data_IF_507429299760
#
_entry.id   IF_507429299760
#
_cell.length_a   1.000
_cell.length_b   1.000
_cell.length_c   1.000
_cell.angle_alpha   90.00
_cell.angle_beta   90.00
_cell.angle_gamma   90.00
#
_symmetry.space_group_name_H-M   'P 1'
#
loop_
_entity.id
_entity.type
_entity.pdbx_description
1 polymer ?
#
# COMPACT_ATOMS: atom_id res chain seq x y z
N UNK A 1 24.22 29.20 -8.98
CA UNK A 1 23.04 29.56 -8.05
C UNK A 1 21.65 29.23 -8.90
N UNK A 2 21.56 29.80 -10.50
CA UNK A 2 20.54 29.65 -11.47
C UNK A 2 20.37 28.25 -11.65
N UNK A 3 21.36 27.61 -12.05
CA UNK A 3 20.72 26.25 -12.53
C UNK A 3 20.24 25.21 -11.28
N UNK A 4 20.55 25.21 -9.95
CA UNK A 4 19.85 24.67 -8.90
C UNK A 4 18.53 25.25 -8.69
N UNK A 5 18.13 26.69 -9.05
CA UNK A 5 16.75 27.13 -9.15
C UNK A 5 15.90 27.11 -9.79
N UNK A 6 16.38 26.73 -11.04
CA UNK A 6 15.72 25.92 -12.46
C UNK A 6 15.35 24.87 -11.85
N UNK A 7 16.33 23.98 -11.40
CA UNK A 7 15.85 22.17 -10.80
C UNK A 7 14.89 22.37 -10.10
N UNK A 8 14.81 23.39 -9.22
CA UNK A 8 13.89 22.89 -7.90
C UNK A 8 12.67 23.65 -8.43
N UNK A 9 12.52 24.60 -9.57
CA UNK A 9 11.74 25.11 -10.27
C UNK A 9 10.48 24.09 -10.75
N UNK A 10 11.38 23.53 -11.55
CA UNK A 10 10.80 22.59 -12.41
C UNK A 10 10.34 20.96 -11.53
N UNK A 11 11.13 20.97 -10.64
CA UNK A 11 10.36 19.72 -9.57
C UNK A 11 9.19 20.18 -8.46
N UNK A 12 9.08 21.21 -8.24
CA UNK A 12 7.97 21.85 -7.37
C UNK A 12 7.16 22.05 -8.90
N UNK A 13 7.15 22.46 -9.91
CA UNK A 13 6.19 22.11 -10.84
C UNK A 13 5.75 20.88 -11.74
N UNK A 14 6.58 20.10 -11.93
CA UNK A 14 6.04 18.70 -11.63
C UNK A 14 5.73 17.52 -10.53
N UNK A 15 5.61 18.13 -9.40
CA UNK A 15 4.99 17.86 -7.86
C UNK A 15 2.89 18.29 -7.97
N UNK A 16 3.11 19.65 -8.89
CA UNK A 16 1.83 20.04 -9.30
C UNK A 16 0.93 20.10 -10.26
N UNK A 17 1.97 19.43 -11.15
CA UNK A 17 1.62 18.72 -12.80
C UNK A 17 1.31 17.04 -11.86
N UNK A 18 1.64 16.70 -10.90
CA UNK A 18 1.10 15.26 -10.42
C UNK A 18 -0.55 15.16 -9.58
N UNK A 19 -0.55 16.16 -9.15
CA UNK A 19 -1.77 16.67 -8.32
C UNK A 19 -2.38 17.38 -9.46
N UNK A 20 -2.28 17.77 -10.13
CA UNK A 20 -3.38 18.42 -11.21
C UNK A 20 -4.08 16.93 -11.95
N UNK A 21 -2.55 16.13 -12.33
CA UNK A 21 -3.26 15.03 -13.22
C UNK A 21 -4.22 13.66 -12.45
N UNK A 22 -4.07 13.77 -11.12
CA UNK A 22 -4.97 12.83 -10.31
C UNK A 22 -5.72 13.23 -9.96
N UNK A 23 -6.21 14.75 -10.04
CA UNK A 23 -7.42 15.31 -9.69
C UNK A 23 -8.34 15.17 -11.11
N UNK A 24 -7.70 15.45 -12.26
CA UNK A 24 -8.49 15.65 -13.58
C UNK A 24 -8.95 14.02 -13.66
N UNK A 25 -7.81 12.92 -13.88
CA UNK A 25 -8.22 11.75 -13.86
C UNK A 25 -9.20 10.92 -12.83
N UNK A 26 -9.76 11.22 -11.55
CA UNK A 26 -10.54 11.14 -10.88
C UNK A 26 -11.80 11.85 -11.13
N UNK A 27 -11.75 12.78 -11.69
CA UNK A 27 -12.90 13.64 -12.11
C UNK A 27 -13.86 13.59 -13.36
N UNK A 28 -12.74 12.65 -14.10
CA UNK A 28 -12.94 12.22 -15.47
C UNK A 28 -13.58 11.07 -15.67
N UNK A 29 -14.02 10.69 -16.70
CA UNK A 29 -15.02 9.70 -17.33
C UNK A 29 -14.67 8.71 -16.29
N UNK A 30 -13.27 7.95 -16.23
CA UNK A 30 -13.27 6.84 -15.25
C UNK A 30 -13.43 6.73 -13.73
N UNK A 31 -13.33 7.99 -13.36
CA UNK A 31 -13.68 7.84 -12.20
C UNK A 31 -12.58 7.74 -10.90
N UNK A 32 -12.47 6.70 -10.12
CA UNK A 32 -11.44 6.47 -9.50
C UNK A 32 -10.56 5.27 -10.07
N UNK A 33 -10.72 4.77 -11.16
CA UNK A 33 -9.70 3.74 -12.34
C UNK A 33 -9.27 4.91 -13.19
N UNK A 34 -9.52 6.52 -13.22
CA UNK A 34 -8.47 7.38 -14.06
C UNK A 34 -7.15 6.56 -14.44
N UNK A 35 -6.39 6.62 -13.22
CA UNK A 35 -5.14 6.29 -13.35
C UNK A 35 -5.11 5.15 -14.05
N UNK A 36 -5.97 3.74 -14.05
CA UNK A 36 -5.74 2.23 -14.13
C UNK A 36 -5.83 3.07 -16.23
N UNK A 37 -7.10 3.89 -16.41
CA UNK A 37 -7.36 3.80 -18.06
C UNK A 37 -6.25 4.60 -17.95
N UNK A 38 -5.30 5.88 -17.75
CA UNK A 38 -3.97 6.37 -18.27
C UNK A 38 -2.96 5.18 -18.42
N UNK A 39 -3.14 4.08 -17.65
CA UNK A 39 -2.14 3.14 -17.78
C UNK A 39 -1.84 2.15 -19.12
N UNK A 40 -3.50 2.13 -18.91
CA UNK A 40 -3.63 0.58 -20.25
C UNK A 40 -3.21 1.93 -21.64
N UNK A 41 -3.71 3.46 -21.53
CA UNK A 41 -3.58 4.31 -22.35
C UNK A 41 -2.17 4.32 -23.02
N UNK A 42 -0.85 4.14 -22.27
CA UNK A 42 0.16 4.44 -22.35
C UNK A 42 0.95 2.69 -23.01
N UNK A 43 -0.11 2.07 -22.65
CA UNK A 43 0.47 0.33 -23.34
C UNK A 43 0.73 -0.27 -22.01
N UNK A 44 1.12 0.36 -21.06
CA UNK A 44 1.14 -0.57 -19.99
C UNK A 44 0.25 -1.63 -19.54
N UNK A 45 0.86 -2.38 -20.09
CA UNK A 45 0.04 -3.96 -19.91
C UNK A 45 0.62 -4.53 -18.50
N UNK A 46 2.63 -4.45 -18.43
CA UNK A 46 2.94 -5.02 -17.65
C UNK A 46 3.99 -3.89 -16.99
N UNK A 47 4.33 -4.11 -15.52
CA UNK A 47 4.81 -2.78 -15.00
C UNK A 47 6.22 -2.88 -14.87
N UNK A 48 7.05 -3.52 -15.03
CA UNK A 48 8.49 -3.26 -14.66
C UNK A 48 9.20 -2.56 -15.82
N UNK A 49 8.42 -1.76 -16.46
CA UNK A 49 9.08 -0.96 -17.37
C UNK A 49 9.46 -1.34 -18.55
N UNK A 50 10.33 -0.15 -19.06
CA UNK A 50 11.22 -0.83 -20.47
C UNK A 50 10.37 -0.89 -21.34
N UNK A 51 9.05 -0.10 -21.59
CA UNK A 51 8.32 0.06 -23.22
C UNK A 51 8.70 1.67 -22.71
N UNK A 52 9.86 2.50 -23.33
CA UNK A 52 9.78 3.81 -23.79
C UNK A 52 8.80 4.32 -24.75
N UNK A 53 8.35 5.38 -24.57
CA UNK A 53 7.19 6.40 -25.48
C UNK A 53 8.39 7.36 -25.45
N UNK A 54 8.21 7.99 -26.78
CA UNK A 54 8.32 9.06 -27.15
C UNK A 54 7.60 10.56 -26.45
N UNK A 55 8.02 11.64 -26.33
CA UNK A 55 7.26 12.64 -25.69
C UNK A 55 5.89 13.18 -26.66
N UNK A 56 5.95 12.80 -27.69
CA UNK A 56 4.65 13.02 -28.55
C UNK A 56 3.49 12.45 -28.22
N UNK A 57 3.83 10.52 -28.49
CA UNK A 57 2.93 9.75 -28.00
C UNK A 57 2.65 10.01 -26.33
N UNK A 58 3.56 10.07 -25.36
CA UNK A 58 3.01 10.42 -23.85
C UNK A 58 1.98 11.41 -23.84
N UNK A 59 2.19 13.08 -24.66
CA UNK A 59 1.40 13.58 -24.32
C UNK A 59 -0.03 13.73 -25.18
N UNK A 60 -0.07 12.56 -26.02
CA UNK A 60 -1.13 12.32 -26.74
C UNK A 60 -1.96 11.52 -25.86
N UNK A 61 -1.73 10.94 -24.90
CA UNK A 61 -2.08 10.09 -24.17
C UNK A 61 -2.74 10.07 -23.09
N UNK A 62 -2.06 11.91 -22.43
CA UNK A 62 -2.55 12.50 -21.58
C UNK A 62 -3.60 12.74 -21.76
N UNK A 63 -3.46 13.70 -23.54
CA UNK A 63 -4.92 14.22 -23.72
C UNK A 63 -5.67 13.58 -24.08
N UNK A 64 -6.00 12.40 -24.30
CA UNK A 64 -6.85 10.95 -24.62
C UNK A 64 -7.45 10.96 -23.27
N UNK A 65 -6.71 10.94 -22.47
CA UNK A 65 -7.68 10.93 -21.06
C UNK A 65 -7.80 11.94 -19.63
N UNK A 66 -8.24 13.26 -21.21
CA UNK A 66 -8.99 14.12 -20.26
C UNK A 66 -8.07 15.12 -19.55
N UNK A 67 -6.53 15.19 -19.69
CA UNK A 67 -5.50 15.83 -18.83
C UNK A 67 -4.39 16.42 -19.55
N UNK A 68 -5.21 17.69 -20.35
CA UNK A 68 -4.30 18.55 -21.21
C UNK A 68 -2.90 19.45 -20.19
N UNK A 69 -1.69 19.63 -21.31
CA UNK A 69 -0.68 19.87 -20.63
C UNK A 69 -0.45 21.38 -21.35
N UNK A 70 0.35 22.05 -21.04
CA UNK A 70 0.93 23.16 -21.74
C UNK A 70 2.42 22.93 -22.01
N UNK A 71 3.08 23.43 -22.72
CA UNK A 71 4.35 23.45 -23.43
C UNK A 71 5.21 23.71 -21.55
N UNK A 72 5.09 24.43 -20.95
CA UNK A 72 6.13 24.34 -19.82
C UNK A 72 5.67 23.40 -18.56
N UNK A 73 4.52 22.40 -18.85
CA UNK A 73 4.39 20.90 -17.95
C UNK A 73 5.31 20.43 -18.59
N UNK A 74 5.01 19.66 -20.16
CA UNK A 74 5.50 19.18 -20.36
C UNK A 74 7.26 18.92 -20.60
N UNK A 75 7.51 19.99 -20.21
CA UNK A 75 9.01 20.75 -20.05
C UNK A 75 9.84 20.23 -18.75
N UNK A 76 8.34 20.38 -18.15
CA UNK A 76 8.60 20.09 -16.48
C UNK A 76 9.09 18.59 -16.31
N UNK A 77 8.03 17.97 -17.12
CA UNK A 77 7.88 16.38 -16.65
C UNK A 77 9.45 15.53 -17.40
N UNK A 78 9.37 16.39 -18.77
CA UNK A 78 10.95 15.51 -19.23
C UNK A 78 12.04 16.16 -18.76
N UNK A 79 12.11 17.01 -18.23
CA UNK A 79 12.92 17.38 -16.64
C UNK A 79 13.37 16.42 -15.65
N UNK A 80 12.30 15.81 -15.31
CA UNK A 80 11.93 15.04 -14.21
C UNK A 80 12.09 13.12 -14.55
N UNK A 81 11.75 12.83 -15.69
CA UNK A 81 11.42 12.26 -16.15
C UNK A 81 12.44 11.19 -17.17
N UNK A 82 12.77 12.38 -18.16
CA UNK A 82 13.99 12.09 -19.32
C UNK A 82 15.47 12.10 -18.54
N UNK A 83 15.11 10.61 -17.90
CA UNK A 83 16.53 10.92 -16.79
C UNK A 83 18.06 10.98 -17.81
N UNK A 84 17.90 10.30 -19.20
CA UNK A 84 19.16 9.93 -20.22
C UNK A 84 19.18 11.61 -20.92
N UNK A 85 18.09 12.24 -21.43
CA UNK A 85 18.11 13.26 -22.10
C UNK A 85 17.89 12.99 -23.67
N UNK A 86 17.36 11.34 -23.75
CA UNK A 86 17.44 11.34 -25.45
C UNK A 86 15.90 11.57 -25.62
N UNK A 87 15.10 12.29 -25.03
CA UNK A 87 13.18 12.18 -25.35
C UNK A 87 12.78 11.35 -25.23
N UNK A 88 12.68 10.34 -24.80
CA UNK A 88 12.17 8.82 -24.14
C UNK A 88 11.84 8.81 -22.51
N UNK A 89 10.56 8.49 -22.40
CA UNK A 89 9.81 8.38 -20.98
C UNK A 89 9.70 7.26 -20.65
N UNK A 90 10.06 6.86 -19.63
CA UNK A 90 9.28 5.35 -18.92
C UNK A 90 8.20 5.73 -18.40
N UNK A 91 6.76 5.12 -19.65
CA UNK A 91 5.23 5.51 -18.67
C UNK A 91 5.64 5.12 -17.25
N UNK A 92 6.20 3.99 -16.66
CA UNK A 92 5.30 3.74 -15.70
C UNK A 92 6.29 4.52 -14.45
N UNK A 93 7.11 5.18 -14.51
CA UNK A 93 7.80 6.48 -13.79
C UNK A 93 6.65 7.75 -13.31
N UNK A 94 5.79 7.88 -14.23
CA UNK A 94 5.03 8.59 -14.48
C UNK A 94 3.74 8.53 -13.79
N UNK A 95 3.34 6.67 -14.08
CA UNK A 95 2.05 6.10 -13.18
C UNK A 95 2.49 5.86 -11.89
N UNK A 96 3.47 5.38 -11.74
CA UNK A 96 4.15 5.27 -10.13
C UNK A 96 3.90 6.81 -9.34
N UNK A 97 4.65 8.14 -10.01
CA UNK A 97 4.17 9.61 -9.59
C UNK A 97 3.19 9.61 -9.54
N UNK A 98 1.33 9.51 -9.98
CA UNK A 98 0.32 9.72 -9.54
C UNK A 98 0.09 8.33 -8.66
N UNK A 99 0.80 7.52 -7.93
CA UNK A 99 0.33 6.85 -6.57
C UNK A 99 0.31 7.68 -5.83
N UNK A 100 -0.68 7.63 -4.85
CA UNK A 100 -1.05 8.37 -3.44
C UNK A 100 0.05 7.85 -2.30
N UNK A 101 1.11 8.33 -1.38
CA UNK A 101 1.01 7.94 -0.22
C UNK A 101 0.08 7.59 0.22
N UNK A 102 -0.09 6.31 1.30
CA UNK A 102 -1.40 6.25 2.01
C UNK A 102 -0.52 6.35 3.66
N UNK A 103 -1.92 6.22 4.61
CA UNK A 103 -1.21 6.10 6.33
C UNK A 103 -1.39 4.95 5.92
N UNK A 104 -0.28 4.56 7.38
CA UNK A 104 -0.28 3.17 7.43
C UNK A 104 -1.51 2.41 8.10
N UNK A 105 -2.47 3.03 8.23
CA UNK A 105 -4.14 2.25 8.78
C UNK A 105 -4.35 2.61 7.48
N UNK A 106 -5.00 3.23 6.49
CA UNK A 106 -4.90 2.88 4.91
C UNK A 106 -4.74 1.70 4.38
N UNK A 107 -3.08 2.11 4.09
CA UNK A 107 -2.76 0.93 3.85
C UNK A 107 -3.03 -0.51 4.36
N UNK A 108 -2.70 -0.82 5.59
CA UNK A 108 -2.96 -2.17 6.54
C UNK A 108 -4.47 -2.36 6.38
N UNK A 109 -5.61 -1.53 6.24
CA UNK A 109 -6.67 -2.31 6.03
C UNK A 109 -7.03 -2.68 4.07
N UNK A 110 -6.51 -2.31 3.06
CA UNK A 110 -6.18 -2.45 2.10
C UNK A 110 -5.40 -3.42 1.35
N UNK A 111 -4.56 -3.95 2.30
CA UNK A 111 -3.87 -5.22 3.12
C UNK A 111 -4.74 -6.73 3.09
N UNK A 112 -5.25 -5.90 4.22
CA UNK A 112 -6.24 -6.84 5.20
C UNK A 112 -7.42 -7.19 4.09
N UNK A 113 -7.93 -6.35 3.33
CA UNK A 113 -8.87 -6.68 2.45
C UNK A 113 -8.51 -7.51 1.37
N UNK A 114 -7.82 -7.18 0.59
CA UNK A 114 -7.28 -8.21 -0.59
C UNK A 114 -6.88 -9.71 0.22
N UNK A 115 -6.53 -9.44 1.08
CA UNK A 115 -6.28 -11.12 1.41
C UNK A 115 -7.91 -11.82 2.11
N UNK A 116 -8.58 -11.01 2.00
CA UNK A 116 -9.96 -11.69 2.25
C UNK A 116 -10.69 -12.13 0.77
N UNK A 117 -9.97 -12.21 0.02
CA UNK A 117 -10.73 -12.61 -1.23
C UNK A 117 -9.94 -13.96 -1.64
N UNK A 118 -10.39 -15.12 -2.29
CA UNK A 118 -9.56 -15.91 -2.53
C UNK A 118 -8.66 -15.44 -4.07
N UNK A 119 -7.39 -15.85 -4.39
CA UNK A 119 -6.79 -15.61 -5.59
C UNK A 119 -6.94 -16.68 -6.24
N UNK A 120 -6.40 -16.44 -7.59
CA UNK A 120 -6.07 -17.46 -8.82
C UNK A 120 -4.61 -17.66 -8.41
N UNK A 121 -4.41 -18.45 -9.38
CA UNK A 121 -2.44 -19.31 -9.07
C UNK A 121 -2.12 -18.34 -9.96
N UNK A 122 -2.05 -17.13 -10.79
CA UNK A 122 -1.38 -16.04 -11.05
C UNK A 122 -1.49 -15.06 -10.01
N UNK A 123 -2.08 -15.26 -8.63
CA UNK A 123 -2.30 -13.70 -7.58
C UNK A 123 -3.00 -12.97 -8.06
N UNK A 124 -4.33 -13.03 -9.08
CA UNK A 124 -4.79 -12.08 -9.72
C UNK A 124 -6.73 -12.85 -8.86
N UNK A 125 -7.47 -12.08 -8.65
CA UNK A 125 -8.80 -12.54 -8.04
C UNK A 125 -9.86 -11.83 -9.14
N UNK A 126 -10.90 -12.78 -9.72
CA UNK A 126 -12.07 -11.96 -10.85
C UNK A 126 -12.65 -10.95 -10.07
N UNK A 127 -12.99 -10.19 -11.03
CA UNK A 127 -13.88 -9.72 -10.72
C UNK A 127 -15.01 -9.30 -10.45
N UNK A 128 -16.05 -10.40 -10.77
CA UNK A 128 -17.51 -11.07 -10.77
C UNK A 128 -17.35 -11.61 -8.82
N UNK A 129 -16.51 -12.14 -8.13
CA UNK A 129 -15.99 -12.36 -7.22
C UNK A 129 -16.14 -11.02 -6.31
N UNK A 130 -15.48 -10.06 -6.57
CA UNK A 130 -15.18 -8.63 -6.39
C UNK A 130 -16.66 -8.37 -6.05
N UNK A 131 -17.70 -7.93 -7.14
CA UNK A 131 -18.67 -7.51 -7.61
C UNK A 131 -19.95 -8.13 -6.75
N UNK A 132 -19.54 -9.71 -6.43
CA UNK A 132 -20.80 -10.32 -5.58
C UNK A 132 -20.64 -10.18 -4.06
N UNK A 133 -19.29 -9.28 -4.04
CA UNK A 133 -18.99 -9.65 -2.15
C UNK A 133 -19.24 -8.22 -1.99
N UNK A 134 -19.44 -7.25 -2.71
CA UNK A 134 -19.50 -5.77 -2.31
C UNK A 134 -21.12 -5.67 -1.95
N UNK A 135 -21.18 -5.05 -0.55
CA UNK A 135 -21.85 -4.24 0.10
C UNK A 135 -22.36 -3.22 0.21
N UNK A 136 -23.47 -2.52 -0.98
CA UNK A 136 -23.56 -1.04 -0.90
C UNK A 136 -24.47 -0.88 0.08
N UNK A 137 -25.01 -1.22 0.78
CA UNK A 137 -26.04 -0.89 1.94
C UNK A 137 -25.14 -0.33 3.25
N UNK A 138 -23.77 -0.88 2.92
CA UNK A 138 -22.87 -0.46 4.19
C UNK A 138 -21.91 1.10 3.76
N UNK A 139 -22.43 1.62 2.55
CA UNK A 139 -21.95 2.67 2.00
C UNK A 139 -22.32 3.96 3.05
N UNK A 140 -21.30 4.95 3.11
CA UNK A 140 -21.74 6.08 3.68
C UNK A 140 -22.95 6.71 3.66
N UNK A 141 -22.90 7.13 2.19
CA UNK A 141 -23.74 7.89 1.62
C UNK A 141 -24.80 7.03 1.75
N UNK A 142 -24.96 5.99 1.15
CA UNK A 142 -26.63 4.87 1.92
C UNK A 142 -27.24 4.98 3.20
N UNK A 143 -26.13 4.89 3.97
CA UNK A 143 -26.56 5.47 5.46
C UNK A 143 -27.06 6.50 6.15
N UNK A 144 -26.88 7.22 5.08
CA UNK A 144 -27.10 8.86 5.34
C UNK A 144 -28.14 9.24 4.58
N UNK A 145 -28.40 8.49 3.52
CA UNK A 145 -29.84 8.94 3.00
C UNK A 145 -29.54 9.97 1.58
N UNK A 146 -28.18 9.63 1.20
CA UNK A 146 -27.35 10.94 0.26
C UNK A 146 -27.52 9.96 -1.20
N UNK A 147 -27.62 8.79 -1.24
CA UNK A 147 -27.71 7.91 -2.52
C UNK A 147 -28.56 6.62 -2.34
N UNK A 148 -28.95 6.13 -3.36
CA UNK A 148 -29.57 4.83 -3.06
C UNK A 148 -28.46 3.27 -3.50
N UNK A 149 -28.82 2.06 -2.73
CA UNK A 149 -28.00 1.41 -3.00
C UNK A 149 -27.68 0.85 -4.42
N UNK A 150 -28.93 1.28 -5.24
CA UNK A 150 -28.42 0.67 -6.48
C UNK A 150 -27.60 1.76 -7.41
N UNK A 151 -27.79 3.06 -6.99
CA UNK A 151 -26.48 4.01 -7.62
C UNK A 151 -25.50 3.81 -7.33
N UNK A 152 -24.93 3.54 -5.80
CA UNK A 152 -23.85 2.77 -5.32
C UNK A 152 -23.26 1.43 -5.84
N UNK A 153 -24.34 0.16 -6.01
CA UNK A 153 -23.93 -1.18 -6.66
C UNK A 153 -23.66 -0.18 -8.45
N UNK A 154 -24.26 0.14 -8.90
CA UNK A 154 -24.34 0.36 -10.23
C UNK A 154 -22.47 1.49 -10.65
N UNK A 155 -22.20 2.11 -9.65
CA UNK A 155 -20.86 2.99 -9.86
C UNK A 155 -19.97 2.06 -9.64
N UNK A 156 -20.12 1.29 -8.58
CA UNK A 156 -18.87 -0.20 -8.21
C UNK A 156 -18.75 -1.00 -9.23
N UNK A 157 -19.95 -1.56 -10.05
CA UNK A 157 -20.05 -2.00 -11.15
C UNK A 157 -19.50 -1.37 -12.24
N UNK A 158 -19.61 -0.48 -12.44
CA UNK A 158 -19.21 0.78 -13.88
C UNK A 158 -17.87 0.77 -13.73
N UNK A 159 -17.29 0.86 -12.47
CA UNK A 159 -15.65 0.75 -12.46
C UNK A 159 -15.11 -0.32 -12.93
N UNK A 160 -15.24 -1.07 -12.56
CA UNK A 160 -14.72 -2.59 -13.27
C UNK A 160 -14.88 -2.64 -14.52
N UNK A 161 -14.76 -2.48 -15.69
CA UNK A 161 -15.25 -2.58 -16.97
C UNK A 161 -14.06 -3.29 -18.36
N UNK A 162 -14.49 -3.85 -18.98
CA UNK A 162 -13.75 -4.33 -20.34
C UNK A 162 -12.84 -3.26 -20.89
N UNK A 163 -12.77 -2.16 -20.63
CA UNK A 163 -11.67 -1.31 -20.87
C UNK A 163 -10.73 -1.19 -20.18
N UNK A 164 -10.95 -1.15 -18.76
CA UNK A 164 -9.59 -1.08 -18.15
C UNK A 164 -8.91 -2.70 -17.35
N UNK A 165 -9.98 -3.53 -17.60
CA UNK A 165 -10.10 -5.00 -17.20
C UNK A 165 -10.54 -6.00 -18.32
N UNK A 166 -9.51 -6.15 -19.47
CA UNK A 166 -10.62 -6.73 -20.30
C UNK A 166 -10.48 -8.42 -20.06
N UNK A 167 -9.60 -8.79 -18.77
CA UNK A 167 -9.57 -10.18 -19.12
C UNK A 167 -10.19 -10.90 -17.89
N UNK A 168 -11.24 -9.80 -17.59
CA UNK A 168 -12.36 -10.16 -16.04
C UNK A 168 -11.44 -10.35 -14.91
N UNK A 169 -9.93 -9.99 -14.79
CA UNK A 169 -9.73 -10.07 -13.62
C UNK A 169 -8.81 -8.85 -12.66
N UNK A 170 -8.62 -9.10 -11.82
CA UNK A 170 -7.67 -7.31 -10.58
C UNK A 170 -6.55 -8.03 -10.37
N UNK A 171 -5.16 -7.25 -10.04
CA UNK A 171 -4.19 -7.88 -9.86
C UNK A 171 -3.87 -7.42 -8.60
N UNK A 172 -3.32 -7.23 -8.01
CA UNK A 172 -2.47 -6.82 -6.08
C UNK A 172 -2.66 -5.17 -6.47
N UNK A 173 -1.61 -5.27 -7.74
CA UNK A 173 -1.59 -3.52 -8.12
C UNK A 173 -2.62 -2.67 -8.29
N UNK A 174 -3.99 -3.09 -9.51
CA UNK A 174 -4.47 -2.61 -9.74
C UNK A 174 -5.76 -2.42 -8.55
N UNK A 175 -5.65 -3.00 -7.77
CA UNK A 175 -6.34 -3.35 -6.67
C UNK A 175 -6.02 -1.88 -5.56
N UNK A 176 -4.55 -2.12 -5.14
CA UNK A 176 -4.28 -0.99 -4.23
C UNK A 176 -4.56 0.15 -5.06
N UNK A 177 -4.31 0.54 -6.47
CA UNK A 177 -4.05 2.01 -7.21
C UNK A 177 -5.53 2.46 -7.37
N UNK A 178 -6.71 1.61 -6.72
CA UNK A 178 -8.03 1.93 -6.71
C UNK A 178 -8.55 2.10 -5.36
N UNK A 179 -7.93 1.21 -4.85
CA UNK A 179 -8.38 1.76 -3.36
C UNK A 179 -7.53 3.33 -2.75
N UNK A 180 -6.21 3.14 -3.53
CA UNK A 180 -5.65 4.75 -3.09
C UNK A 180 -5.99 5.80 -3.29
N UNK A 181 -6.74 6.09 -4.35
CA UNK A 181 -7.94 6.92 -5.40
C UNK A 181 -9.26 7.19 -4.00
N UNK A 182 -10.00 6.12 -3.55
CA UNK A 182 -11.24 5.72 -2.51
C UNK A 182 -10.19 6.73 -1.30
N UNK A 183 -9.06 6.22 -0.70
CA UNK A 183 -8.62 6.80 0.65
C UNK A 183 -8.16 8.49 0.27
N UNK A 184 -7.83 8.57 -0.97
CA UNK A 184 -8.11 10.29 -1.18
C UNK A 184 -9.15 10.84 -0.90
N UNK A 185 -10.65 10.06 -1.49
CA UNK A 185 -11.44 10.49 -1.21
C UNK A 185 -11.98 10.52 -0.08
N UNK A 186 -11.80 10.33 0.80
CA UNK A 186 -11.86 9.75 2.33
C UNK A 186 -11.00 11.16 3.05
N UNK A 187 -11.75 11.84 4.02
CA UNK A 187 -10.96 12.99 4.87
C UNK A 187 -9.82 12.61 5.60
N UNK A 188 -9.94 11.42 6.50
CA UNK A 188 -9.15 10.33 7.21
C UNK A 188 -9.33 9.55 8.01
N UNK A 189 -8.26 9.26 8.25
CA UNK A 189 -8.22 7.43 8.53
C UNK A 189 -9.12 6.75 8.70
N UNK A 190 -10.08 7.79 10.14
CA UNK A 190 -11.35 6.85 10.88
C UNK A 190 -12.78 6.86 9.50
N UNK A 191 -12.97 7.52 8.68
CA UNK A 191 -13.75 7.74 7.78
C UNK A 191 -13.54 6.65 6.31
N UNK A 192 -12.20 6.60 5.99
CA UNK A 192 -11.89 5.23 5.33
C UNK A 192 -11.83 4.31 5.61
N UNK A 193 -11.42 3.63 7.02
CA UNK A 193 -12.28 2.73 7.57
C UNK A 193 -13.37 2.32 7.84
N UNK A 194 -14.51 3.55 8.33
CA UNK A 194 -15.61 3.12 8.10
C UNK A 194 -16.56 3.00 7.20
N UNK A 195 -16.16 3.27 5.89
CA UNK A 195 -16.38 3.14 4.62
C UNK A 195 -15.93 1.34 4.33
N UNK A 196 -14.72 1.30 4.51
CA UNK A 196 -14.36 -0.39 3.99
C UNK A 196 -15.29 -0.95 5.08
N UNK A 197 -15.23 -1.04 6.78
CA UNK A 197 -16.17 -2.26 7.03
C UNK A 197 -17.67 -1.89 6.31
N UNK A 198 -17.80 -0.95 6.50
CA UNK A 198 -19.33 -1.16 5.88
C UNK A 198 -19.45 -1.71 4.26
N UNK A 199 -19.00 -1.18 3.63
CA UNK A 199 -18.83 -2.28 2.15
C UNK A 199 -18.37 -3.57 1.89
N UNK A 200 -17.31 -3.98 2.86
CA UNK A 200 -16.76 -5.13 2.74
C UNK A 200 -17.12 -5.56 4.11
N UNK A 201 -18.25 -6.93 4.47
CA UNK A 201 -18.60 -7.59 6.02
C UNK A 201 -17.69 -8.47 6.34
N UNK A 202 -16.80 -9.03 5.23
CA UNK A 202 -15.36 -9.72 5.55
C UNK A 202 -14.28 -9.35 6.39
N UNK A 203 -14.62 -7.87 6.53
CA UNK A 203 -13.61 -6.81 7.60
C UNK A 203 -14.33 -6.56 9.05
N UNK A 204 -15.97 -6.64 8.74
CA UNK A 204 -16.30 -6.14 10.16
C UNK A 204 -15.92 -7.22 11.61
N UNK A 205 -15.45 -8.03 11.41
CA UNK A 205 -15.09 -9.26 12.30
C UNK A 205 -16.31 -10.04 12.54
N UNK A 206 -16.14 -10.65 14.00
CA UNK A 206 -17.42 -11.87 14.41
C UNK A 206 -18.17 -10.38 15.33
N UNK A 207 -18.17 -9.63 15.50
CA UNK A 207 -18.79 -8.45 16.16
C UNK A 207 -19.75 -7.93 15.31
N UNK A 208 -21.13 -8.32 14.73
CA UNK A 208 -21.81 -7.69 13.64
C UNK A 208 -22.74 -6.58 14.12
N UNK A 209 -21.48 -5.59 14.92
CA UNK A 209 -22.11 -4.47 15.11
C UNK A 209 -22.33 -3.50 13.72
N UNK A 210 -23.57 -3.10 13.38
CA UNK A 210 -24.07 -2.13 12.20
C UNK A 210 -22.57 -1.45 12.70
N UNK A 211 -21.82 -0.46 11.53
CA UNK A 211 -21.26 0.85 11.73
C UNK A 211 -22.31 1.93 11.93
N UNK A 212 -22.49 2.30 13.35
CA UNK A 212 -23.23 3.45 13.78
C UNK A 212 -22.58 4.95 13.00
N UNK A 213 -22.79 5.57 12.15
CA UNK A 213 -21.90 6.39 12.04
C UNK A 213 -21.24 7.44 13.77
N UNK A 214 -21.78 6.68 14.52
CA UNK A 214 -21.50 7.48 15.80
C UNK A 214 -21.16 6.87 17.08
N UNK A 215 -20.46 5.50 16.78
CA UNK A 215 -19.56 4.87 17.53
C UNK A 215 -18.71 5.44 17.80
N UNK A 216 -18.24 6.21 18.56
CA UNK A 216 -17.50 7.35 19.38
C UNK A 216 -15.85 6.83 19.96
N UNK A 217 -15.57 5.42 19.43
CA UNK A 217 -14.56 4.48 19.91
C UNK A 217 -13.97 3.99 19.14
N UNK A 218 -13.72 4.08 17.63
CA UNK A 218 -13.31 3.72 16.21
C UNK A 218 -12.39 4.61 15.82
N UNK A 219 -11.21 4.07 15.82
CA UNK A 219 -9.72 4.27 16.12
C UNK A 219 -8.98 6.04 15.99
N UNK A 220 -8.58 6.27 16.76
CA UNK A 220 -8.69 7.24 17.83
C UNK A 220 -7.44 8.32 17.18
N UNK A 221 -6.57 7.64 15.96
CA UNK A 221 -5.35 7.96 15.72
C UNK A 221 -5.16 9.00 14.29
N UNK A 222 -6.49 9.24 13.82
CA UNK A 222 -7.24 10.74 13.37
C UNK A 222 -8.14 11.69 13.86
N UNK A 223 -8.67 11.28 15.09
CA UNK A 223 -9.88 12.19 15.70
C UNK A 223 -10.01 13.50 15.71
N UNK A 224 -10.43 14.15 14.46
CA UNK A 224 -10.59 15.64 14.30
C UNK A 224 -11.56 16.31 15.45
N UNK A 225 -11.15 17.45 15.94
CA UNK A 225 -11.83 17.93 17.05
C UNK A 225 -12.92 18.49 16.31
N UNK A 226 -14.61 18.32 16.85
CA UNK A 226 -15.76 18.36 16.29
C UNK A 226 -16.21 19.26 16.41
N UNK A 227 -16.82 20.34 16.41
CA UNK A 227 -17.76 21.13 16.92
C UNK A 227 -18.61 21.21 18.11
N UNK A 228 -18.88 20.51 18.11
CA UNK A 228 -20.20 19.67 19.45
C UNK A 228 -19.83 19.61 20.20
N UNK A 229 -18.16 18.79 20.49
CA UNK A 229 -17.17 18.54 21.53
C UNK A 229 -17.22 19.31 22.66
N UNK A 230 -17.71 19.02 24.04
CA UNK A 230 -17.34 19.10 25.53
C UNK A 230 -15.73 19.84 25.73
N UNK A 231 -15.16 20.36 26.59
CA UNK A 231 -14.13 20.08 27.04
C UNK A 231 -13.46 19.46 27.10
N UNK A 232 -13.92 18.77 27.93
CA UNK A 232 -13.68 17.09 28.39
C UNK A 232 -13.46 15.99 27.26
N UNK A 233 -14.39 16.29 26.58
CA UNK A 233 -14.37 15.26 25.22
C UNK A 233 -13.02 15.68 24.24
N UNK A 234 -12.95 16.91 23.93
CA UNK A 234 -11.87 17.55 23.47
C UNK A 234 -10.38 16.63 24.24
N UNK A 235 -10.03 16.83 25.50
CA UNK A 235 -9.16 16.69 26.54
C UNK A 235 -9.12 14.84 26.14
N UNK A 236 -10.15 13.99 25.82
CA UNK A 236 -9.74 12.94 25.81
C UNK A 236 -9.08 12.48 24.29
N UNK A 237 -9.61 12.95 22.91
CA UNK A 237 -8.86 13.29 21.80
C UNK A 237 -7.43 13.81 21.92
N UNK A 238 -6.87 14.71 22.35
CA UNK A 238 -5.74 15.60 22.99
C UNK A 238 -4.92 13.97 23.64
N UNK A 239 -5.67 13.15 24.93
CA UNK A 239 -4.67 11.86 25.09
C UNK A 239 -4.63 11.42 24.57
N UNK A 240 -5.89 10.69 23.79
CA UNK A 240 -5.14 9.85 22.78
C UNK A 240 -4.42 9.95 21.59
N UNK A 241 -4.63 11.23 20.86
CA UNK A 241 -3.61 11.88 20.11
C UNK A 241 -1.92 12.18 20.70
N UNK A 242 -1.87 12.38 21.81
CA UNK A 242 -0.10 12.17 22.63
C UNK A 242 0.10 10.86 22.14
N UNK A 243 -0.68 9.95 23.15
CA UNK A 243 -0.22 8.29 23.01
C UNK A 243 0.08 7.89 21.74
N UNK A 244 -0.79 8.56 20.63
CA UNK A 244 -0.10 7.56 19.50
C UNK A 244 0.95 8.49 18.74
N UNK A 245 1.03 9.54 18.99
CA UNK A 245 2.39 10.95 18.88
C UNK A 245 3.51 10.21 19.60
N UNK A 246 3.39 9.74 21.13
CA UNK A 246 4.28 8.85 21.98
C UNK A 246 5.05 7.63 21.24
N UNK A 247 4.11 6.63 20.63
CA UNK A 247 4.19 5.65 20.03
C UNK A 247 4.87 5.56 18.84
N UNK A 248 4.49 6.70 18.05
CA UNK A 248 5.26 6.68 17.00
C UNK A 248 6.83 7.50 17.05
N UNK A 249 6.88 7.84 18.50
CA UNK A 249 8.18 8.02 19.01
C UNK A 249 9.15 7.23 19.19
N UNK A 250 8.73 6.40 19.99
CA UNK A 250 9.02 5.13 19.88
C UNK A 250 9.29 3.98 18.69
N UNK A 251 8.47 3.78 17.82
CA UNK A 251 9.12 3.30 16.46
C UNK A 251 10.44 4.11 15.90
N UNK A 252 9.79 5.44 15.44
CA UNK A 252 10.85 6.39 15.21
C UNK A 252 12.49 6.76 15.56
N UNK A 253 12.54 6.22 16.96
CA UNK A 253 13.76 6.91 17.68
C UNK A 253 14.15 5.38 17.87
N UNK A 254 13.58 4.20 18.31
CA UNK A 254 14.38 2.60 18.72
C UNK A 254 13.83 1.79 17.91
N UNK A 255 12.90 1.84 17.36
CA UNK A 255 12.27 0.41 16.98
C UNK A 255 13.18 0.15 15.34
N UNK A 256 12.62 1.30 14.31
CA UNK A 256 13.17 1.73 13.23
C UNK A 256 14.15 1.29 13.18
N UNK A 257 15.16 2.21 13.45
CA UNK A 257 16.67 2.00 13.55
C UNK A 257 17.21 0.98 13.81
N UNK A 258 16.70 -0.21 14.85
CA UNK A 258 17.32 -1.78 15.11
C UNK A 258 16.76 -2.62 13.55
N UNK A 259 15.74 -2.28 13.52
CA UNK A 259 14.99 -3.04 12.06
C UNK A 259 15.87 -2.49 10.76
N UNK A 260 15.70 -1.29 10.43
CA UNK A 260 16.73 -1.02 9.29
C UNK A 260 18.22 -0.96 9.02
N UNK A 261 19.01 -1.64 10.47
CA UNK A 261 19.92 -2.18 9.89
C UNK A 261 20.64 -2.88 9.18
N UNK A 262 19.29 -4.27 8.77
CA UNK A 262 19.83 -4.73 7.88
C UNK A 262 18.48 -5.94 7.32
N UNK A 263 18.15 -5.98 5.72
CA UNK A 263 17.08 -6.56 5.40
C UNK A 263 16.63 -8.20 6.65
N UNK A 264 17.90 -8.72 7.10
CA UNK A 264 17.53 -10.01 8.07
C UNK A 264 16.99 -9.27 9.61
N UNK A 265 17.07 -7.99 9.77
CA UNK A 265 16.41 -7.70 11.14
C UNK A 265 15.60 -7.02 11.05
N UNK A 266 14.50 -6.41 9.97
CA UNK A 266 13.71 -6.41 9.62
C UNK A 266 12.80 -7.56 9.01
N UNK A 267 13.51 -8.57 8.97
CA UNK A 267 12.62 -10.01 8.01
C UNK A 267 12.45 -10.91 9.76
N UNK A 268 13.36 -11.11 10.87
CA UNK A 268 13.40 -11.28 11.95
C UNK A 268 11.77 -11.19 12.44
N UNK A 269 11.93 -9.73 12.82
CA UNK A 269 10.79 -9.12 13.77
C UNK A 269 9.67 -9.97 12.75
N UNK A 270 9.10 -9.53 11.81
CA UNK A 270 8.23 -9.53 10.89
C UNK A 270 7.94 -11.43 10.87
N UNK A 271 8.89 -12.09 10.41
CA UNK A 271 8.82 -13.47 10.57
C UNK A 271 8.17 -14.34 12.36
N UNK A 272 8.85 -13.43 13.71
CA UNK A 272 8.09 -13.69 14.55
C UNK A 272 6.56 -13.57 15.19
N UNK A 273 6.72 -12.02 14.69
CA UNK A 273 5.21 -11.91 15.00
C UNK A 273 3.71 -12.79 13.86
N UNK A 274 4.76 -13.13 12.94
CA UNK A 274 3.89 -14.18 11.82
C UNK A 274 3.76 -15.13 12.53
N UNK A 275 4.77 -15.49 12.85
CA UNK A 275 4.52 -16.97 13.61
C UNK A 275 3.96 -17.47 15.02
N UNK A 276 3.67 -16.81 15.45
CA UNK A 276 2.74 -16.45 16.96
C UNK A 276 1.37 -16.14 16.31
N UNK A 277 0.66 -15.86 15.11
CA UNK A 277 -0.43 -15.66 14.33
C UNK A 277 -0.87 -16.86 13.51
N UNK A 278 -0.50 -18.41 14.24
CA UNK A 278 -0.85 -19.66 13.22
C UNK A 278 -2.50 -19.32 12.23
N UNK A 279 -3.09 -18.57 12.69
CA UNK A 279 -4.14 -18.52 12.16
C UNK A 279 -4.38 -17.38 10.64
N UNK A 280 -3.04 -16.70 10.43
CA UNK A 280 -3.42 -15.46 9.84
C UNK A 280 -3.97 -14.46 9.42
N UNK A 281 -4.32 -14.08 10.92
CA UNK A 281 -5.55 -13.28 11.18
C UNK A 281 -4.87 -11.66 11.50
N UNK A 282 -3.56 -11.37 11.54
CA UNK A 282 -2.84 -10.48 11.61
C UNK A 282 -3.16 -9.82 12.96
N UNK A 283 -3.75 -10.24 13.97
CA UNK A 283 -3.79 -10.32 15.51
C UNK A 283 -3.51 -11.58 16.38
N UNK A 284 -2.90 -10.45 17.25
CA UNK A 284 -1.86 -11.18 18.65
C UNK A 284 -2.65 -10.56 19.84
N UNK A 285 -2.41 -11.29 21.09
CA UNK A 285 -2.59 -11.34 22.35
C UNK A 285 -1.52 -10.27 22.62
N UNK A 286 -1.95 -9.38 23.79
CA UNK A 286 -0.49 -8.08 23.91
C UNK A 286 0.75 -8.91 24.61
N UNK A 287 0.07 -9.74 25.04
CA UNK A 287 1.71 -10.72 26.29
C UNK A 287 2.10 -11.62 24.55
N UNK A 288 1.38 -11.79 23.66
CA UNK A 288 2.41 -12.56 22.66
C UNK A 288 3.66 -11.50 21.49
N UNK A 289 2.88 -10.36 21.70
CA UNK A 289 3.10 -9.42 20.68
C UNK A 289 4.78 -8.69 21.57
N UNK A 290 4.55 -8.30 22.64
CA UNK A 290 5.64 -7.75 23.78
C UNK A 290 6.56 -8.66 23.93
N UNK A 291 6.32 -10.25 24.17
CA UNK A 291 7.29 -11.18 24.30
C UNK A 291 7.94 -11.40 23.00
N UNK A 292 7.10 -11.31 21.67
CA UNK A 292 8.28 -10.98 20.68
C UNK A 292 9.08 -10.34 19.91
N UNK A 293 8.58 -8.85 20.76
CA UNK A 293 9.46 -7.61 20.64
C UNK A 293 10.44 -7.49 21.68
N UNK A 294 10.31 -8.00 22.49
CA UNK A 294 11.44 -8.63 23.78
C UNK A 294 12.76 -9.20 23.25
N UNK A 295 12.24 -10.19 22.32
CA UNK A 295 13.15 -11.42 21.79
C UNK A 295 14.03 -10.30 21.06
N UNK A 296 13.84 -9.71 19.99
CA UNK A 296 14.67 -8.55 19.21
C UNK A 296 14.78 -7.13 19.69
N UNK A 297 14.95 -7.61 21.17
CA UNK A 297 15.46 -6.34 21.94
C UNK A 297 14.41 -4.95 22.09
N UNK A 298 13.32 -5.08 21.52
CA UNK A 298 12.28 -4.04 20.98
C UNK A 298 11.31 -4.05 22.25
N UNK A 299 11.28 -2.78 22.71
CA UNK A 299 10.99 -2.41 24.11
C UNK A 299 9.92 -1.23 24.07
N UNK A 300 8.82 -1.15 24.91
CA UNK A 300 7.77 -0.34 24.82
C UNK A 300 7.26 0.43 26.46
N UNK A 301 7.97 1.65 26.24
CA UNK A 301 7.39 2.02 27.45
C UNK A 301 5.58 2.38 27.47
N UNK A 302 5.61 2.05 28.94
CA UNK A 302 3.88 1.66 28.99
C UNK A 302 2.79 1.20 28.24
N UNK A 303 3.49 0.02 28.28
CA UNK A 303 2.04 -1.04 27.19
C UNK A 303 1.11 -0.99 27.16
N UNK A 304 0.06 -0.54 28.34
CA UNK A 304 -0.81 -0.76 28.32
C UNK A 304 -1.74 0.35 27.92
N UNK A 305 -1.10 1.66 28.05
CA UNK A 305 -1.48 3.09 27.17
C UNK A 305 -1.27 2.78 25.46
N UNK A 306 0.10 2.81 24.92
CA UNK A 306 0.24 2.90 23.82
C UNK A 306 0.35 1.68 22.90
N UNK A 307 -0.41 0.44 23.40
CA UNK A 307 -1.25 -0.98 22.94
C UNK A 307 -2.50 -0.59 22.15
N UNK A 308 -3.10 0.45 22.71
CA UNK A 308 -4.29 1.04 22.58
C UNK A 308 -3.97 1.56 21.21
N UNK A 309 -3.44 2.35 20.28
CA UNK A 309 -2.96 2.83 19.05
C UNK A 309 -3.13 1.09 18.09
N UNK A 310 -2.53 0.10 18.95
CA UNK A 310 -2.74 -1.00 17.89
C UNK A 310 -4.11 -2.22 17.89
N UNK A 311 -5.00 -1.28 19.02
CA UNK A 311 -6.30 -2.33 18.63
C UNK A 311 -7.03 -1.48 18.21
N UNK A 312 -7.28 -2.17 16.39
CA UNK A 312 -7.83 -1.81 15.50
C UNK A 312 -9.12 -2.68 16.03
N UNK A 313 -9.56 -3.65 16.76
CA UNK A 313 -10.74 -4.17 16.77
C UNK A 313 -11.60 -3.76 18.05
N UNK A 314 -11.11 -2.91 18.85
CA UNK A 314 -11.52 -2.45 20.33
C UNK A 314 -12.03 -3.94 21.39
N UNK A 315 -10.85 -4.81 20.88
CA UNK A 315 -11.27 -6.42 21.62
C UNK A 315 -9.38 -6.28 22.26
N UNK A 316 -8.65 -5.68 22.62
CA UNK A 316 -7.86 -5.68 23.52
C UNK A 316 -6.47 -6.67 22.62
N UNK A 317 -7.12 -7.01 21.47
CA UNK A 317 -5.97 -7.78 20.57
C UNK A 317 -4.62 -6.46 19.49
N UNK A 318 -3.80 -6.77 19.83
CA UNK A 318 -2.82 -6.28 18.66
C UNK A 318 -2.95 -5.99 17.41
N UNK A 319 -3.14 -5.37 16.61
CA UNK A 319 -2.55 -5.07 15.31
C UNK A 319 -1.58 -5.33 14.47
N UNK A 320 -0.51 -6.43 14.56
CA UNK A 320 0.62 -6.40 14.38
C UNK A 320 1.35 -6.11 13.22
N UNK A 321 0.07 -6.14 11.79
CA UNK A 321 0.33 -6.08 10.39
C UNK A 321 0.35 -3.83 10.47
N UNK A 322 -0.55 -3.76 11.06
CA UNK A 322 -0.67 -1.98 11.62
C UNK A 322 1.06 -1.86 12.05
N UNK A 323 0.69 -2.35 13.02
CA UNK A 323 2.42 -2.28 13.59
C UNK A 323 3.81 -2.30 12.67
N UNK A 324 4.01 -3.38 11.79
CA UNK A 324 4.86 -3.51 10.66
C UNK A 324 4.64 -2.27 9.66
N UNK A 325 3.23 -1.81 9.36
CA UNK A 325 3.53 -0.84 8.43
C UNK A 325 4.08 0.25 8.91
N UNK A 326 3.53 0.69 10.52
CA UNK A 326 4.34 1.83 11.00
C UNK A 326 5.54 1.99 11.01
N UNK A 327 6.15 0.46 11.41
CA UNK A 327 7.85 0.38 11.63
C UNK A 327 8.41 0.24 10.39
N UNK A 328 8.39 -0.23 9.60
CA UNK A 328 8.67 -0.26 8.14
C UNK A 328 8.45 1.34 7.32
N UNK A 329 9.80 1.98 6.49
CA UNK A 329 9.07 3.22 5.57
C UNK A 329 8.46 2.68 4.44
N UNK A 330 7.27 3.67 3.89
CA UNK A 330 7.54 2.95 2.52
C UNK A 330 8.43 3.27 1.35
N UNK A 331 8.38 2.04 0.34
CA UNK A 331 9.28 2.43 -0.62
C UNK A 331 8.39 3.02 -1.35
N UNK A 332 8.98 4.13 -2.14
CA UNK A 332 8.89 4.77 -3.51
C UNK A 332 8.06 3.80 -4.03
N UNK A 333 6.79 4.53 -5.01
CA UNK A 333 6.21 4.07 -5.67
C UNK A 333 6.50 3.37 -6.55
N UNK A 334 7.55 3.38 -7.55
CA UNK A 334 8.36 3.01 -8.77
C UNK A 334 9.39 1.78 -8.26
N UNK A 335 9.61 1.56 -6.84
CA UNK A 335 10.21 0.10 -6.26
C UNK A 335 9.41 -0.70 -6.07
N UNK A 336 8.20 0.02 -5.16
CA UNK A 336 7.23 -1.03 -5.16
C UNK A 336 6.73 -1.79 -6.24
N UNK A 337 6.36 -1.26 -7.84
CA UNK A 337 5.76 -1.57 -8.82
C UNK A 337 7.03 -2.64 -9.37
N UNK A 338 8.64 -2.17 -8.78
CA UNK A 338 8.99 -3.28 -9.48
C UNK A 338 9.10 -4.91 -8.30
N UNK A 339 8.94 -4.72 -7.68
CA UNK A 339 8.49 -5.66 -6.48
C UNK A 339 7.13 -6.27 -6.59
N UNK A 340 5.93 -5.75 -6.99
CA UNK A 340 5.30 -6.16 -7.47
C UNK A 340 4.71 -7.28 -8.75
N UNK A 341 5.65 -6.89 -9.95
CA UNK A 341 5.93 -7.46 -11.22
C UNK A 341 6.81 -9.16 -10.65
N UNK A 342 8.04 -8.70 -9.75
CA UNK A 342 9.15 -9.61 -9.34
C UNK A 342 7.49 -10.96 -8.73
N UNK A 343 6.68 -10.30 -7.68
CA UNK A 343 5.62 -11.11 -7.37
C UNK A 343 5.04 -11.56 -7.91
N UNK A 344 4.41 -10.93 -9.24
CA UNK A 344 3.94 -11.71 -10.35
C UNK A 344 4.55 -12.85 -11.15
N UNK A 345 5.67 -13.01 -10.90
CA UNK A 345 6.45 -13.69 -11.84
C UNK A 345 6.26 -15.53 -11.23
N UNK A 346 5.95 -15.48 -9.90
CA UNK A 346 5.92 -16.91 -8.62
C UNK A 346 4.67 -17.19 -8.94
N UNK A 347 4.53 -18.60 -9.22
CA UNK A 347 3.01 -19.36 -8.72
C UNK A 347 2.41 -19.18 -7.33
N UNK A 348 1.38 -18.78 -7.29
CA UNK A 348 0.83 -18.45 -6.22
C UNK A 348 -0.26 -19.72 -5.61
N UNK A 349 -0.51 -19.74 -4.46
CA UNK A 349 -2.03 -20.61 -4.11
C UNK A 349 -3.31 -19.82 -3.92
N UNK A 350 -4.58 -20.52 -3.78
CA UNK A 350 -5.66 -19.49 -3.62
C UNK A 350 -6.07 -18.77 -2.50
N UNK A 351 -4.80 -18.53 -1.50
CA UNK A 351 -4.64 -17.48 -0.13
C UNK A 351 -3.46 -16.04 -1.03
N UNK A 352 -2.91 -16.53 -2.26
CA UNK A 352 -2.33 -15.00 -2.64
C UNK A 352 -0.64 -15.49 -1.98
N UNK A 353 -0.21 -16.69 -1.93
CA UNK A 353 0.57 -16.78 -0.92
C UNK A 353 1.83 -17.96 -1.96
N UNK A 354 3.39 -17.51 -1.98
CA UNK A 354 4.10 -18.54 -2.27
C UNK A 354 5.06 -19.41 -1.55
N UNK A 355 5.30 -20.80 -1.92
CA UNK A 355 6.41 -21.70 -1.02
C UNK A 355 7.34 -20.86 -1.38
N UNK A 356 7.81 -20.50 0.32
CA UNK A 356 9.15 -20.60 0.28
C UNK A 356 10.37 -21.25 -0.42
N UNK A 357 10.09 -22.42 -0.95
CA UNK A 357 11.43 -23.35 -1.85
C UNK A 357 11.22 -22.79 -3.42
N UNK A 358 9.73 -22.26 -3.48
CA UNK A 358 10.03 -21.43 -5.03
C UNK A 358 10.88 -20.31 -5.16
N UNK A 359 11.12 -19.82 -3.54
CA UNK A 359 11.79 -18.33 -3.80
C UNK A 359 13.43 -18.83 -3.76
N UNK A 360 13.94 -19.92 -2.97
CA UNK A 360 15.17 -20.69 -2.59
C UNK A 360 15.90 -21.10 -4.21
N UNK A 361 15.18 -21.79 -4.69
CA UNK A 361 15.39 -22.16 -6.41
C UNK A 361 15.42 -21.45 -7.47
N UNK A 362 14.83 -20.26 -6.98
CA UNK A 362 15.08 -18.82 -8.05
C UNK A 362 15.71 -17.41 -7.67
N UNK A 363 16.30 -18.03 -6.35
CA UNK A 363 17.03 -16.40 -5.63
C UNK A 363 19.10 -16.62 -6.44
N UNK A 364 19.93 -15.71 -6.70
CA UNK A 364 20.88 -15.90 -6.92
C UNK A 364 21.61 -14.64 -6.51
N UNK A 365 22.58 -15.54 -5.40
CA UNK A 365 23.15 -14.88 -4.08
C UNK A 365 24.90 -14.72 -5.35
N UNK A 366 25.13 -13.29 -4.79
CA UNK A 366 26.27 -12.86 -5.47
C UNK A 366 27.10 -13.53 -4.58
N UNK A 367 26.98 -14.17 -3.30
CA UNK A 367 27.96 -14.71 -2.53
C UNK A 367 27.94 -15.46 -1.52
N UNK A 368 28.68 -16.03 -0.77
CA UNK A 368 28.17 -16.76 0.29
C UNK A 368 27.44 -16.37 1.81
N UNK A 369 28.09 -14.76 1.47
CA UNK A 369 27.25 -13.97 2.90
C UNK A 369 25.82 -13.90 2.75
N UNK A 370 25.82 -13.09 1.73
CA UNK A 370 24.27 -12.91 0.80
C UNK A 370 23.69 -13.89 0.75
N UNK A 371 23.84 -15.48 0.65
CA UNK A 371 23.23 -16.52 0.42
C UNK A 371 23.28 -17.32 1.70
N UNK A 372 23.80 -16.94 2.67
CA UNK A 372 23.69 -17.12 4.20
C UNK A 372 22.36 -16.23 4.44
N UNK A 373 22.18 -15.05 4.24
CA UNK A 373 21.51 -13.70 5.40
C UNK A 373 20.23 -14.24 4.25
N UNK A 374 20.10 -14.73 3.30
CA UNK A 374 18.61 -14.74 2.53
C UNK A 374 17.86 -15.82 3.09
N UNK A 375 18.74 -17.00 2.90
CA UNK A 375 18.53 -18.94 4.09
C UNK A 375 17.89 -18.53 4.95
N UNK A 376 18.98 -17.45 5.66
CA UNK A 376 18.36 -17.52 7.28
C UNK A 376 17.04 -16.35 7.44
N UNK A 377 16.80 -15.90 6.63
CA UNK A 377 16.07 -14.82 6.81
C UNK A 377 14.15 -15.19 6.06
N UNK A 378 14.91 -16.50 5.02
CA UNK A 378 13.51 -17.01 4.68
C UNK A 378 14.12 -18.81 4.84
N UNK A 379 13.88 -19.29 6.40
CA UNK A 379 14.16 -20.63 6.51
C UNK A 379 12.75 -21.27 6.68
N UNK A 380 12.54 -22.12 5.57
CA UNK A 380 11.44 -23.00 5.28
C UNK A 380 10.77 -23.88 6.21
N UNK A 381 11.69 -23.29 8.15
CA UNK A 381 11.08 -24.50 9.31
C UNK A 381 10.38 -23.30 10.07
N UNK A 382 10.87 -22.32 9.85
CA UNK A 382 9.97 -20.95 10.22
C UNK A 382 8.68 -20.15 9.84
N UNK A 383 8.64 -20.09 8.69
CA UNK A 383 7.58 -20.04 7.62
C UNK A 383 6.16 -20.46 7.93
N UNK A 384 5.33 -20.28 8.55
CA UNK A 384 4.22 -20.61 8.70
C UNK A 384 3.43 -21.87 7.35
N UNK A 385 3.12 -22.72 7.46
CA UNK A 385 2.95 -23.03 6.42
C UNK A 385 3.75 -23.89 5.17
N UNK A 386 5.09 -23.26 5.42
CA UNK A 386 6.14 -22.95 4.39
C UNK A 386 5.37 -22.17 3.02
N UNK A 387 4.90 -20.88 3.51
CA UNK A 387 4.19 -19.88 2.66
C UNK A 387 4.17 -18.76 3.25
N UNK A 388 4.75 -17.40 2.32
CA UNK A 388 4.97 -16.18 2.17
C UNK A 388 4.35 -15.59 1.42
N UNK A 389 3.83 -14.04 2.15
CA UNK A 389 3.09 -12.91 0.92
C UNK A 389 3.90 -12.23 0.40
N UNK A 390 3.10 -10.90 0.02
CA UNK A 390 4.09 -10.07 -0.82
C UNK A 390 5.16 -9.10 0.07
N UNK A 391 4.45 -9.10 1.02
CA UNK A 391 4.39 -7.67 2.23
C UNK A 391 5.52 -8.15 2.58
N UNK A 392 6.02 -9.80 2.73
CA UNK A 392 7.04 -10.29 3.52
C UNK A 392 8.40 -9.78 2.39
N UNK A 393 8.44 -10.11 1.00
CA UNK A 393 9.48 -9.69 0.40
C UNK A 393 9.46 -8.30 0.34
N UNK A 394 8.10 -7.28 0.99
CA UNK A 394 8.49 -6.07 0.96
C UNK A 394 8.96 -5.61 1.95
N UNK A 395 8.83 -6.03 3.21
CA UNK A 395 9.68 -6.44 4.63
C UNK A 395 11.16 -5.95 4.47
N UNK A 396 11.59 -7.16 3.50
CA UNK A 396 12.91 -7.68 3.14
C UNK A 396 13.93 -6.63 2.31
N UNK A 397 12.84 -5.98 1.22
CA UNK A 397 13.73 -4.70 0.58
C UNK A 397 13.44 -3.79 0.96
N UNK A 398 12.96 -3.18 2.12
CA UNK A 398 13.06 -1.58 2.78
C UNK A 398 14.17 -1.40 3.30
N UNK A 399 15.12 -2.18 3.80
CA UNK A 399 16.44 -1.45 4.47
C UNK A 399 17.62 -1.50 3.33
N UNK A 400 17.19 -2.52 2.06
CA UNK A 400 18.14 -2.68 1.24
C UNK A 400 17.45 -1.32 0.21
N UNK A 401 16.48 -0.93 0.18
CA UNK A 401 16.00 0.31 -0.54
C UNK A 401 16.80 1.78 -0.36
N UNK A 402 16.48 1.39 1.36
CA UNK A 402 17.23 2.90 1.94
C UNK A 402 18.97 2.80 1.79
N UNK A 403 19.54 1.81 1.40
CA UNK A 403 21.00 1.73 0.96
C UNK A 403 21.24 2.35 -0.57
N UNK A 404 20.11 2.17 -1.35
CA UNK A 404 20.34 2.42 -2.47
C UNK A 404 19.60 3.81 -3.57
N UNK A 405 20.39 4.70 -3.75
CA UNK A 405 19.99 6.19 -4.17
C UNK A 405 19.11 6.20 -5.31
N UNK A 406 19.21 5.62 -6.10
CA UNK A 406 18.67 5.68 -7.90
C UNK A 406 17.84 3.77 -7.35
N UNK A 407 16.69 4.55 -8.41
CA UNK A 407 15.51 3.07 -8.54
C UNK A 407 16.01 2.59 -9.89
N UNK A 408 16.90 2.92 -10.81
CA UNK A 408 17.60 2.28 -11.67
C UNK A 408 18.60 1.00 -11.03
N UNK A 409 19.39 1.36 -9.91
CA UNK A 409 20.06 0.84 -9.36
C UNK A 409 19.82 -0.58 -8.55
N UNK A 410 18.34 -0.13 -7.93
CA UNK A 410 17.45 -1.00 -7.54
C UNK A 410 17.02 -2.05 -7.92
N UNK A 411 17.01 -1.34 -9.46
CA UNK A 411 16.21 -2.35 -10.40
C UNK A 411 17.41 -3.30 -10.86
N UNK A 412 18.34 -2.83 -11.40
CA UNK A 412 19.63 -3.77 -11.28
C UNK A 412 20.16 -4.60 -10.18
N UNK A 413 19.69 -4.90 -9.02
CA UNK A 413 19.79 -5.74 -7.51
C UNK A 413 18.74 -6.67 -8.23
N UNK A 414 17.44 -5.91 -8.31
CA UNK A 414 16.79 -7.01 -8.53
C UNK A 414 16.82 -7.86 -10.00
N UNK A 415 17.75 -7.57 -10.80
CA UNK A 415 17.57 -8.32 -11.89
C UNK A 415 18.56 -9.42 -11.74
N UNK A 416 19.69 -9.03 -11.21
CA UNK A 416 20.89 -9.77 -10.43
C UNK A 416 20.62 -10.84 -9.54
N UNK A 417 19.35 -10.50 -8.51
CA UNK A 417 19.17 -11.76 -7.30
C UNK A 417 17.95 -12.49 -8.03
N UNK A 418 17.33 -12.37 -9.58
CA UNK A 418 15.98 -13.18 -9.75
C UNK A 418 16.37 -13.30 -11.27
N UNK A 419 17.30 -12.98 -12.19
CA UNK A 419 17.55 -13.31 -12.95
C UNK A 419 16.84 -12.94 -13.90
N UNK A 420 16.46 -12.06 -13.83
CA UNK A 420 14.55 -11.30 -14.67
C UNK A 420 15.82 -10.71 -16.09
N UNK A 421 14.57 -10.65 -17.01
CA UNK A 421 15.85 -9.97 -18.70
C UNK A 421 15.56 -8.46 -18.45
#
# INVERSE_FOLDING_TARGET
MAVLYASKAKCTRFKAIVERTRRLLFTGASGANGIRALSRSLGIAVDAGGKLVDKATFVECLKSNDVPLDEEDVEAIMSVLDRTGDGMLDPVDFIAALRRELTPVKRTWIIRLWYTFRQNTNGTIFIEDLVNAFNPAGHPSVLSGERSEKEVREEFQGTFNTTTNPDGVLTRQEFEQYYSCVAGSCLDDASFVALLRGVWPALAGKSGQHVTVNDERENICGATFKASQTAVQKGAVNKVRQIAADFDGIIRTSHRPAVMASPLAARQVSLLLRVKDAEGAFFLTREDFLATLWQQRLYIAKPEEALEVLDTRGDSSVDYLLYLTMLLPQLSPARMMMLERLWELFPKDTCGTIDVLELHNSFNAKDGEEKNAFLSAWDVRLAIQRRVTLEEIVDWYIPMSATVQLDKDFEAVLKRQWNLA
#
